data_IF_544306161322
#
_entry.id   IF_544306161322
#
_cell.length_a   1.000
_cell.length_b   1.000
_cell.length_c   1.000
_cell.angle_alpha   90.00
_cell.angle_beta   90.00
_cell.angle_gamma   90.00
#
_symmetry.space_group_name_H-M   'P 1'
#
loop_
_entity.id
_entity.type
_entity.pdbx_description
1 polymer ?
#
# COMPACT_ATOMS: atom_id res chain seq x y z
N UNK A 1 40.20 -63.39 77.42
CA UNK A 1 39.54 -64.06 76.20
C UNK A 1 38.72 -63.22 75.26
N UNK A 2 39.31 -62.21 74.25
CA UNK A 2 38.58 -62.09 72.84
C UNK A 2 39.21 -61.23 72.16
N UNK A 3 39.30 -60.92 71.16
CA UNK A 3 40.25 -60.26 70.39
C UNK A 3 39.36 -59.59 69.38
N UNK A 4 39.13 -58.17 68.91
CA UNK A 4 38.13 -57.57 68.17
C UNK A 4 39.00 -56.61 67.67
N UNK A 5 40.19 -56.25 66.68
CA UNK A 5 40.10 -54.92 66.38
C UNK A 5 39.34 -54.48 65.14
N UNK A 6 38.35 -53.44 65.76
CA UNK A 6 37.88 -52.84 64.68
C UNK A 6 38.22 -51.65 64.22
N UNK A 7 38.25 -51.74 62.50
CA UNK A 7 39.33 -50.80 61.85
C UNK A 7 37.84 -49.80 61.71
N UNK A 8 38.28 -48.47 61.72
CA UNK A 8 37.36 -47.31 61.28
C UNK A 8 38.36 -46.46 60.95
N UNK A 9 37.56 -46.52 59.36
CA UNK A 9 38.19 -45.44 58.29
C UNK A 9 37.99 -43.87 58.60
N UNK A 10 39.42 -43.29 58.88
CA UNK A 10 38.97 -42.03 58.76
C UNK A 10 38.27 -41.38 57.64
N UNK A 11 37.48 -40.15 58.13
CA UNK A 11 37.21 -39.17 56.76
C UNK A 11 37.97 -37.73 57.11
N UNK A 12 38.61 -38.05 56.43
CA UNK A 12 39.36 -36.19 55.99
C UNK A 12 38.04 -35.56 55.20
N UNK A 13 37.77 -34.54 56.39
CA UNK A 13 36.97 -32.99 55.82
C UNK A 13 38.19 -32.38 55.47
N UNK A 14 38.12 -32.40 54.77
CA UNK A 14 38.80 -31.17 53.41
C UNK A 14 38.45 -29.62 53.86
N UNK A 15 38.86 -29.32 54.83
CA UNK A 15 38.09 -27.83 55.00
C UNK A 15 39.20 -27.13 53.82
N UNK A 16 38.43 -26.42 52.71
CA UNK A 16 38.85 -25.74 51.47
C UNK A 16 39.07 -24.59 52.26
N UNK A 17 40.72 -23.87 52.55
CA UNK A 17 40.11 -22.42 52.76
C UNK A 17 40.12 -21.78 51.41
N UNK A 18 38.45 -21.07 51.31
CA UNK A 18 38.45 -19.98 50.21
C UNK A 18 39.39 -18.90 50.70
N UNK A 19 40.12 -18.34 49.83
CA UNK A 19 40.74 -17.47 50.83
C UNK A 19 39.89 -16.34 50.10
N UNK A 20 39.85 -15.39 50.98
CA UNK A 20 38.53 -14.89 50.93
C UNK A 20 39.05 -13.07 49.66
N UNK A 21 40.84 -12.98 49.55
CA UNK A 21 40.95 -11.78 48.55
C UNK A 21 40.93 -12.37 47.17
N UNK A 22 40.55 -13.45 46.94
CA UNK A 22 40.83 -13.92 45.72
C UNK A 22 38.86 -13.66 45.51
N UNK A 23 37.84 -14.00 46.25
CA UNK A 23 36.48 -14.07 45.78
C UNK A 23 36.45 -12.36 46.15
N UNK A 24 36.60 -11.60 47.00
CA UNK A 24 36.51 -10.36 47.43
C UNK A 24 36.98 -9.56 46.02
N UNK A 25 37.74 -9.71 45.13
CA UNK A 25 38.47 -9.48 43.96
C UNK A 25 37.59 -9.56 43.03
N UNK A 26 36.96 -10.78 42.62
CA UNK A 26 35.90 -11.57 41.81
C UNK A 26 34.66 -10.54 42.07
N UNK A 27 33.79 -10.44 43.20
CA UNK A 27 33.18 -9.80 43.85
C UNK A 27 33.38 -7.89 43.45
N UNK A 28 34.16 -7.13 43.42
CA UNK A 28 34.63 -5.97 43.40
C UNK A 28 34.85 -5.92 41.52
N UNK A 29 34.94 -6.47 40.96
CA UNK A 29 35.04 -6.87 39.46
C UNK A 29 33.74 -6.65 38.64
N UNK A 30 32.69 -7.20 39.66
CA UNK A 30 31.14 -7.55 39.20
C UNK A 30 30.37 -6.35 39.21
N UNK A 31 31.01 -4.58 39.58
CA UNK A 31 30.37 -3.77 39.64
C UNK A 31 30.74 -2.80 38.41
N UNK A 32 29.67 -2.69 37.83
CA UNK A 32 29.54 -1.49 37.08
C UNK A 32 30.20 -1.13 35.71
N UNK A 33 29.63 -2.13 34.66
CA UNK A 33 29.56 -1.93 33.64
C UNK A 33 28.07 -1.06 33.29
N UNK A 34 27.83 -0.11 34.07
CA UNK A 34 27.07 0.87 34.09
C UNK A 34 27.69 2.02 33.03
N UNK A 35 27.72 1.21 31.89
CA UNK A 35 28.38 2.28 30.56
C UNK A 35 27.35 3.51 30.65
N UNK A 36 28.04 4.74 31.37
CA UNK A 36 27.63 6.39 31.12
C UNK A 36 27.01 6.64 29.78
N UNK A 37 25.76 6.25 28.99
CA UNK A 37 25.96 6.91 27.59
C UNK A 37 26.66 9.19 27.85
N UNK A 38 27.63 8.79 27.19
CA UNK A 38 27.76 10.23 26.83
C UNK A 38 27.01 11.19 26.15
N UNK A 39 26.94 12.85 26.36
CA UNK A 39 25.97 13.49 25.79
C UNK A 39 26.32 13.53 24.42
N UNK A 40 27.72 13.04 24.05
CA UNK A 40 27.67 13.18 22.48
C UNK A 40 27.37 12.12 21.81
N UNK A 41 27.38 10.53 22.34
CA UNK A 41 26.43 9.62 21.72
C UNK A 41 24.72 9.78 21.82
N UNK A 42 24.03 10.00 22.66
CA UNK A 42 23.39 10.77 22.46
C UNK A 42 22.53 11.87 21.80
N UNK A 43 23.20 12.93 21.50
CA UNK A 43 23.98 13.73 20.10
C UNK A 43 23.93 13.16 19.00
N UNK A 44 24.76 12.16 18.84
CA UNK A 44 24.78 11.58 17.24
C UNK A 44 24.04 10.53 17.14
N UNK A 45 22.71 9.54 18.32
CA UNK A 45 21.70 8.70 18.49
C UNK A 45 20.63 9.77 17.73
N UNK A 46 20.48 11.00 18.35
CA UNK A 46 19.84 11.97 17.91
C UNK A 46 19.18 12.61 16.51
N UNK A 47 20.61 12.61 16.19
CA UNK A 47 20.77 13.13 14.51
C UNK A 47 20.27 12.49 13.83
N UNK A 48 21.30 10.72 13.89
CA UNK A 48 20.77 10.03 12.79
C UNK A 48 19.30 9.60 12.96
N UNK A 49 18.27 9.53 14.23
CA UNK A 49 16.90 9.15 14.47
C UNK A 49 16.29 10.64 13.72
N UNK A 50 16.61 11.65 13.85
CA UNK A 50 15.96 12.93 13.18
C UNK A 50 15.98 12.61 11.51
N UNK A 51 17.09 12.27 11.16
CA UNK A 51 17.35 12.15 9.77
C UNK A 51 16.44 11.31 9.13
N UNK A 52 16.46 9.92 9.64
CA UNK A 52 15.55 9.03 9.27
C UNK A 52 14.23 8.97 9.53
N UNK A 53 13.77 9.71 11.28
CA UNK A 53 12.30 10.21 11.12
C UNK A 53 11.77 10.87 10.19
N UNK A 54 12.63 12.09 9.19
CA UNK A 54 12.04 12.97 8.11
C UNK A 54 11.86 12.34 6.95
N UNK A 55 12.77 11.11 6.53
CA UNK A 55 12.97 10.61 5.28
C UNK A 55 11.32 9.56 5.53
N UNK A 56 11.01 8.69 7.04
CA UNK A 56 10.23 8.15 6.82
C UNK A 56 8.83 8.93 6.93
N UNK A 57 8.88 9.94 7.32
CA UNK A 57 7.20 11.23 7.21
C UNK A 57 7.47 11.67 5.57
N UNK A 58 8.72 11.89 5.49
CA UNK A 58 8.54 12.33 3.74
C UNK A 58 8.02 10.83 2.39
N UNK A 59 8.11 9.48 3.19
CA UNK A 59 7.71 8.71 2.18
C UNK A 59 6.23 8.17 2.74
N UNK A 60 6.22 8.72 4.04
CA UNK A 60 4.63 8.09 4.27
C UNK A 60 3.46 9.10 3.42
N UNK A 61 3.78 10.64 3.77
CA UNK A 61 3.16 11.84 3.12
C UNK A 61 2.61 11.51 1.39
N UNK A 62 3.97 11.15 0.78
CA UNK A 62 3.98 10.21 -0.98
C UNK A 62 3.19 9.64 -0.84
N UNK A 63 3.15 8.16 0.10
CA UNK A 63 2.61 7.29 -0.14
C UNK A 63 1.10 7.79 -0.29
N UNK A 64 0.51 8.47 1.09
CA UNK A 64 -0.89 8.67 0.89
C UNK A 64 -1.17 9.30 -0.29
N UNK A 65 -0.66 10.37 -0.78
CA UNK A 65 -0.74 10.77 -2.09
C UNK A 65 -1.49 10.31 -3.27
N UNK A 66 -0.28 9.22 -3.36
CA UNK A 66 -0.01 8.33 -4.35
C UNK A 66 -1.23 7.55 -4.05
N UNK A 67 -1.66 6.88 -2.52
CA UNK A 67 -2.73 6.01 -2.52
C UNK A 67 -4.03 6.45 -3.15
N UNK A 68 -4.17 7.77 -2.80
CA UNK A 68 -5.22 8.59 -3.20
C UNK A 68 -5.14 8.61 -4.71
N UNK A 69 -4.55 9.48 -5.37
CA UNK A 69 -4.76 9.19 -6.58
C UNK A 69 -5.15 7.79 -7.51
N UNK A 70 -4.46 6.53 -6.69
CA UNK A 70 -4.58 5.30 -7.05
C UNK A 70 -5.49 5.14 -6.98
N UNK A 71 -6.34 5.26 -6.10
CA UNK A 71 -7.82 5.22 -5.82
C UNK A 71 -8.78 5.53 -6.76
N UNK A 72 -8.41 7.16 -7.11
CA UNK A 72 -9.36 7.91 -8.33
C UNK A 72 -9.59 6.95 -9.49
N UNK A 73 -7.94 6.99 -9.91
CA UNK A 73 -7.81 6.53 -10.79
C UNK A 73 -8.76 4.60 -11.63
N UNK A 74 -8.50 3.76 -9.92
CA UNK A 74 -9.62 2.79 -10.16
C UNK A 74 -10.79 2.97 -10.00
N UNK A 75 -11.25 3.87 -9.65
CA UNK A 75 -13.03 4.50 -9.49
C UNK A 75 -13.43 5.09 -10.88
N UNK A 76 -12.26 5.73 -11.39
CA UNK A 76 -12.74 6.29 -13.14
C UNK A 76 -12.72 5.16 -14.10
N UNK A 77 -11.48 4.39 -13.75
CA UNK A 77 -11.36 3.14 -14.56
C UNK A 77 -12.63 2.23 -14.55
N UNK A 78 -13.40 1.70 -13.41
CA UNK A 78 -14.31 0.91 -13.00
C UNK A 78 -15.20 2.19 -13.66
N UNK A 79 -15.98 2.80 -13.55
CA UNK A 79 -16.68 3.66 -13.76
C UNK A 79 -17.02 3.82 -15.49
N UNK A 80 -15.63 4.09 -16.06
CA UNK A 80 -15.48 3.79 -17.36
C UNK A 80 -16.10 2.46 -17.98
N UNK A 81 -15.90 1.15 -17.44
CA UNK A 81 -16.01 0.02 -18.18
C UNK A 81 -17.39 -0.67 -17.61
N UNK A 82 -17.76 0.44 -16.41
CA UNK A 82 -19.85 -0.41 -16.63
C UNK A 82 -20.15 0.42 -18.02
N UNK A 83 -19.83 2.01 -18.52
CA UNK A 83 -20.46 2.29 -18.79
C UNK A 83 -20.53 2.28 -20.29
N UNK A 84 -18.79 1.62 -20.72
CA UNK A 84 -18.44 0.95 -21.55
C UNK A 84 -19.48 -0.25 -22.05
N UNK A 85 -19.90 -1.26 -21.10
CA UNK A 85 -20.42 -2.50 -20.64
C UNK A 85 -22.27 -2.24 -21.60
N UNK A 86 -22.42 -1.37 -20.62
CA UNK A 86 -23.72 -0.33 -20.44
C UNK A 86 -24.34 -0.13 -22.18
N UNK A 87 -23.50 0.77 -22.07
CA UNK A 87 -23.38 1.58 -24.00
C UNK A 87 -23.76 0.40 -24.76
N UNK A 88 -22.82 -1.40 -25.02
CA UNK A 88 -22.71 -2.35 -25.58
C UNK A 88 -23.88 -3.15 -25.71
N UNK A 89 -24.84 -3.00 -24.33
CA UNK A 89 -25.86 -3.54 -23.77
C UNK A 89 -27.07 -2.82 -24.73
N UNK A 90 -26.63 -1.01 -24.64
CA UNK A 90 -27.88 -0.74 -25.14
C UNK A 90 -27.94 -0.55 -27.07
N UNK A 91 -26.57 -0.83 -27.50
CA UNK A 91 -26.82 -0.42 -28.70
C UNK A 91 -27.44 -1.79 -29.63
N UNK A 92 -27.97 -2.86 -28.90
CA UNK A 92 -28.19 -4.02 -29.63
C UNK A 92 -29.86 -3.48 -29.28
N UNK A 93 -30.59 -2.72 -28.72
CA UNK A 93 -31.96 -2.02 -28.59
C UNK A 93 -32.46 -0.69 -29.34
N UNK A 94 -31.67 0.09 -28.87
CA UNK A 94 -31.96 1.60 -28.82
C UNK A 94 -31.02 2.68 -29.91
N UNK A 95 -31.84 3.76 -30.38
CA UNK A 95 -31.37 4.74 -31.22
C UNK A 95 -29.82 5.49 -30.79
N UNK A 96 -28.96 5.75 -31.35
CA UNK A 96 -27.92 6.64 -30.94
C UNK A 96 -28.15 7.95 -30.15
N UNK A 97 -27.02 7.96 -29.28
CA UNK A 97 -27.13 8.93 -28.13
C UNK A 97 -26.78 9.69 -28.90
N UNK A 98 -27.74 11.10 -28.83
CA UNK A 98 -27.55 12.66 -29.59
C UNK A 98 -25.99 13.33 -29.44
N UNK A 99 -25.01 13.69 -30.40
CA UNK A 99 -24.08 14.08 -29.70
C UNK A 99 -24.24 15.84 -28.56
N UNK A 100 -24.05 15.55 -27.02
CA UNK A 100 -24.73 16.75 -26.31
C UNK A 100 -25.37 16.46 -25.52
N UNK A 101 -26.24 15.22 -25.61
CA UNK A 101 -26.82 15.31 -24.18
C UNK A 101 -26.48 14.34 -22.80
N UNK A 102 -24.95 14.13 -23.04
CA UNK A 102 -24.24 13.13 -22.60
C UNK A 102 -23.34 12.92 -21.22
N UNK A 103 -23.21 14.49 -20.80
CA UNK A 103 -22.75 15.26 -19.45
C UNK A 103 -23.50 15.15 -18.48
N UNK A 104 -23.21 13.95 -17.05
CA UNK A 104 -23.87 13.91 -16.45
C UNK A 104 -22.55 13.98 -15.16
N UNK A 105 -23.18 13.96 -14.08
CA UNK A 105 -22.52 13.21 -12.63
C UNK A 105 -22.91 12.42 -12.11
N UNK A 106 -21.89 11.30 -12.10
CA UNK A 106 -22.29 9.90 -11.03
C UNK A 106 -21.33 9.69 -9.71
N UNK A 107 -21.34 9.31 -8.82
CA UNK A 107 -21.17 9.09 -7.68
C UNK A 107 -21.07 7.28 -7.75
N UNK A 108 -19.38 7.28 -7.56
CA UNK A 108 -18.93 6.25 -7.03
C UNK A 108 -17.69 5.79 -5.71
N UNK A 109 -18.58 5.68 -4.52
CA UNK A 109 -18.40 5.65 -3.38
C UNK A 109 -18.50 6.75 -3.00
N UNK A 110 -17.79 7.17 -2.37
CA UNK A 110 -17.55 8.99 -1.79
C UNK A 110 -16.93 9.96 -2.83
N UNK A 111 -16.76 9.53 -4.11
CA UNK A 111 -15.82 10.25 -5.21
C UNK A 111 -17.46 10.57 -6.17
N UNK A 112 -17.37 11.88 -6.41
CA UNK A 112 -18.26 12.28 -7.70
C UNK A 112 -17.96 12.79 -8.66
N UNK A 113 -18.01 12.34 -10.08
CA UNK A 113 -17.54 12.29 -11.21
C UNK A 113 -18.44 12.86 -12.17
N UNK A 114 -17.57 13.26 -13.05
CA UNK A 114 -18.47 14.39 -14.25
C UNK A 114 -17.71 13.31 -15.26
N UNK A 115 -18.88 12.79 -16.08
CA UNK A 115 -18.97 12.36 -17.41
C UNK A 115 -19.39 12.73 -18.51
N UNK A 116 -18.41 12.84 -19.54
CA UNK A 116 -18.60 13.45 -20.50
C UNK A 116 -18.66 12.45 -21.73
N UNK A 117 -19.85 11.81 -22.77
CA UNK A 117 -19.41 11.08 -23.76
C UNK A 117 -19.74 11.80 -25.29
N UNK A 118 -18.82 11.74 -26.04
CA UNK A 118 -18.99 12.46 -27.32
C UNK A 118 -19.24 10.99 -28.33
N UNK A 119 -19.92 11.27 -29.15
CA UNK A 119 -20.32 10.31 -30.35
C UNK A 119 -19.56 11.01 -31.63
N UNK A 120 -18.87 10.33 -32.10
CA UNK A 120 -18.03 10.68 -33.56
C UNK A 120 -18.40 9.18 -34.41
N UNK A 121 -19.15 9.64 -35.88
CA UNK A 121 -19.84 9.17 -36.85
C UNK A 121 -18.73 8.68 -37.53
N UNK A 122 -18.49 7.67 -37.55
CA UNK A 122 -17.28 6.76 -38.35
C UNK A 122 -17.81 6.64 -39.71
N UNK A 123 -17.14 7.08 -40.49
CA UNK A 123 -17.28 6.63 -41.80
C UNK A 123 -17.37 5.24 -42.20
N UNK A 124 -18.46 4.62 -42.71
CA UNK A 124 -18.82 3.35 -42.98
C UNK A 124 -17.51 2.50 -43.67
N UNK A 125 -17.17 1.69 -43.25
CA UNK A 125 -16.27 0.54 -43.54
C UNK A 125 -16.90 -0.24 -44.72
N UNK A 126 -16.62 -0.12 -46.00
CA UNK A 126 -17.48 -0.90 -47.10
C UNK A 126 -17.12 -2.51 -46.91
N UNK A 127 -17.93 -2.96 -45.97
CA UNK A 127 -17.77 -4.42 -46.09
C UNK A 127 -19.48 -4.50 -46.72
N UNK A 128 -19.20 -5.02 -47.87
CA UNK A 128 -20.47 -5.65 -48.64
C UNK A 128 -21.50 -6.43 -47.43
N UNK A 129 -22.32 -5.49 -48.05
CA UNK A 129 -24.11 -6.00 -48.00
C UNK A 129 -24.87 -6.03 -46.20
N UNK A 130 -24.14 -5.30 -45.29
CA UNK A 130 -25.23 -5.35 -44.10
C UNK A 130 -25.00 -3.57 -44.06
N UNK A 131 -26.38 -2.84 -43.81
CA UNK A 131 -26.52 -1.68 -42.97
C UNK A 131 -25.64 -1.22 -41.65
N UNK A 132 -25.26 -1.96 -41.40
CA UNK A 132 -24.20 -1.64 -40.10
C UNK A 132 -23.61 -0.28 -40.14
N UNK A 133 -24.15 0.33 -39.40
CA UNK A 133 -23.63 1.97 -39.07
C UNK A 133 -22.74 1.81 -37.88
N UNK A 134 -21.13 1.95 -37.92
CA UNK A 134 -20.63 1.77 -36.63
C UNK A 134 -20.61 3.22 -35.97
N UNK A 135 -20.45 3.59 -35.01
CA UNK A 135 -20.15 4.86 -34.40
C UNK A 135 -19.16 4.76 -33.39
N UNK A 136 -18.24 6.00 -32.98
CA UNK A 136 -17.28 6.02 -32.45
C UNK A 136 -17.78 6.31 -30.70
N UNK A 137 -17.16 6.01 -29.86
CA UNK A 137 -17.82 7.05 -28.58
C UNK A 137 -16.21 6.87 -27.89
N UNK A 138 -16.83 8.39 -27.27
CA UNK A 138 -15.68 8.79 -26.35
C UNK A 138 -16.00 9.12 -25.02
N UNK A 139 -15.45 8.66 -23.94
CA UNK A 139 -16.27 8.42 -22.46
C UNK A 139 -14.84 9.22 -21.98
N UNK A 140 -15.27 10.65 -21.88
CA UNK A 140 -14.36 11.34 -20.45
C UNK A 140 -14.75 11.43 -19.06
N UNK A 141 -14.05 10.85 -18.48
CA UNK A 141 -14.11 10.90 -16.82
C UNK A 141 -13.64 11.98 -16.10
N UNK A 142 -14.02 12.82 -15.28
CA UNK A 142 -13.40 13.67 -14.68
C UNK A 142 -13.48 13.84 -13.16
N UNK A 143 -12.87 13.66 -12.14
CA UNK A 143 -13.52 14.13 -10.47
C UNK A 143 -14.03 15.58 -11.12
N UNK A 144 -15.09 15.73 -9.99
CA UNK A 144 -16.17 16.88 -10.16
C UNK A 144 -15.32 18.01 -9.96
N UNK A 145 -15.12 19.29 -10.14
CA UNK A 145 -14.90 20.33 -10.01
C UNK A 145 -12.88 20.34 -10.23
N UNK A 146 -12.48 19.22 -11.11
CA UNK A 146 -11.11 18.79 -11.35
C UNK A 146 -10.78 19.28 -13.08
N UNK A 147 -10.35 20.22 -13.50
CA UNK A 147 -10.14 19.90 -15.03
C UNK A 147 -9.00 18.53 -15.30
N UNK A 148 -8.74 17.76 -14.48
CA UNK A 148 -7.97 16.84 -15.73
C UNK A 148 -8.68 15.74 -15.37
N UNK A 149 -7.99 14.59 -16.51
CA UNK A 149 -9.49 13.92 -17.05
C UNK A 149 -8.63 12.41 -16.47
N UNK A 150 -9.30 11.82 -15.73
CA UNK A 150 -8.70 10.44 -15.11
C UNK A 150 -8.45 9.48 -15.78
N UNK A 151 -9.72 9.05 -16.72
CA UNK A 151 -9.78 8.38 -17.60
C UNK A 151 -10.36 9.03 -18.69
N UNK A 152 -10.04 8.55 -19.85
CA UNK A 152 -10.52 8.53 -21.18
C UNK A 152 -10.28 6.96 -22.04
N UNK A 153 -11.54 7.00 -22.53
CA UNK A 153 -11.99 5.29 -22.99
C UNK A 153 -12.55 5.88 -24.63
N UNK A 154 -12.30 5.19 -25.48
CA UNK A 154 -12.66 5.47 -26.69
C UNK A 154 -13.31 3.94 -27.00
N UNK A 155 -14.82 3.67 -27.79
CA UNK A 155 -15.05 2.22 -28.05
C UNK A 155 -15.84 2.76 -29.64
N UNK A 156 -15.73 1.64 -30.30
CA UNK A 156 -16.49 1.49 -31.83
C UNK A 156 -17.58 0.87 -31.22
N UNK A 157 -18.76 0.96 -31.77
CA UNK A 157 -19.76 -0.12 -31.22
C UNK A 157 -20.62 -0.02 -32.89
N UNK A 158 -20.83 -0.91 -33.11
CA UNK A 158 -22.11 -1.42 -34.15
C UNK A 158 -23.12 -1.41 -33.63
N UNK A 159 -24.17 -0.94 -34.76
CA UNK A 159 -25.67 -0.76 -34.39
C UNK A 159 -26.40 -1.54 -35.38
N UNK A 160 -27.40 -2.46 -34.86
CA UNK A 160 -28.03 -3.11 -36.13
C UNK A 160 -29.29 -2.67 -36.31
N UNK A 161 -29.94 -2.02 -36.90
CA UNK A 161 -31.08 -1.62 -38.15
C UNK A 161 -32.21 -2.62 -37.74
#
# INVERSE_FOLDING_TARGET
MSSSLFYRRAYYIGVARVNPIKTARQASQRHRNTVGLTLLEILVALSIFSVVSVSILSGLTSGDRLRRRGTRLQSATHLASNLAEQIRAQAYWSEPVEPGDSTYEEMVGSLVFEVERTVHDTTPFPRSGSSQRNREITIHIRLAGEEDTLANFRLVQGYLQ
#
